data_IF_477501027960
#
_entry.id   IF_477501027960
#
_cell.length_a   1.000
_cell.length_b   1.000
_cell.length_c   1.000
_cell.angle_alpha   90.00
_cell.angle_beta   90.00
_cell.angle_gamma   90.00
#
_symmetry.space_group_name_H-M   'P 1'
#
loop_
_entity.id
_entity.type
_entity.pdbx_description
1 polymer ?
#
# COMPACT_ATOMS: atom_id res chain seq x y z
N UNK A 1 13.12 -26.90 -8.93
CA UNK A 1 12.08 -26.07 -9.18
C UNK A 1 11.40 -25.04 -8.01
N UNK A 2 12.68 -24.18 -7.87
CA UNK A 2 12.11 -23.46 -6.69
C UNK A 2 11.72 -22.14 -7.53
N UNK A 3 12.18 -21.56 -8.75
CA UNK A 3 11.69 -20.51 -8.79
C UNK A 3 10.02 -20.28 -9.60
N UNK A 4 9.71 -20.88 -9.35
CA UNK A 4 8.05 -20.92 -9.58
C UNK A 4 7.20 -20.80 -8.12
N UNK A 5 7.91 -21.32 -7.30
CA UNK A 5 6.87 -20.96 -5.94
C UNK A 5 7.16 -19.55 -5.46
N UNK A 6 8.30 -18.98 -5.40
CA UNK A 6 8.89 -17.62 -5.47
C UNK A 6 8.01 -16.41 -6.24
N UNK A 7 8.15 -16.76 -7.42
CA UNK A 7 7.40 -16.51 -8.71
C UNK A 7 5.45 -15.77 -8.10
N UNK A 8 5.05 -16.50 -7.68
CA UNK A 8 3.68 -16.99 -7.61
C UNK A 8 3.55 -15.73 -6.12
N UNK A 9 4.07 -15.95 -4.94
CA UNK A 9 4.53 -15.22 -3.97
C UNK A 9 4.20 -13.75 -4.32
N UNK A 10 5.40 -13.46 -5.62
CA UNK A 10 6.39 -12.14 -5.22
C UNK A 10 4.44 -11.38 -6.59
N UNK A 11 4.15 -12.21 -7.11
CA UNK A 11 2.74 -11.84 -7.88
C UNK A 11 1.72 -11.44 -7.13
N UNK A 12 2.00 -12.30 -6.21
CA UNK A 12 0.22 -11.88 -5.21
C UNK A 12 0.93 -10.76 -4.21
N UNK A 13 2.21 -10.23 -3.96
CA UNK A 13 2.32 -9.41 -3.45
C UNK A 13 2.55 -8.24 -4.01
N UNK A 14 2.48 -8.18 -5.22
CA UNK A 14 2.29 -6.77 -6.03
C UNK A 14 1.28 -6.79 -6.55
N UNK A 15 0.04 -7.62 -6.70
CA UNK A 15 -0.94 -7.90 -6.79
C UNK A 15 -1.97 -7.33 -5.46
N UNK A 16 -1.54 -7.33 -4.40
CA UNK A 16 -1.88 -6.65 -3.03
C UNK A 16 -1.72 -5.50 -3.32
N UNK A 17 -0.42 -4.74 -3.23
CA UNK A 17 0.12 -3.66 -3.08
C UNK A 17 -0.54 -3.03 -4.04
N UNK A 18 -0.64 -3.64 -5.60
CA UNK A 18 -1.43 -2.40 -6.45
C UNK A 18 -3.08 -2.52 -6.04
N UNK A 19 -3.50 -3.08 -5.77
CA UNK A 19 -4.72 -2.82 -5.24
C UNK A 19 -4.64 -2.45 -3.49
N UNK A 20 -4.58 -2.23 -3.15
CA UNK A 20 -3.95 -1.00 -2.03
C UNK A 20 -3.62 0.36 -2.49
N UNK A 21 -2.97 0.34 -3.23
CA UNK A 21 -2.37 1.45 -3.68
C UNK A 21 -4.06 2.15 -4.72
N UNK A 22 -4.42 1.32 -5.41
CA UNK A 22 -5.95 1.57 -6.39
C UNK A 22 -6.73 2.35 -5.06
N UNK A 23 -6.92 1.34 -3.96
CA UNK A 23 -8.12 1.85 -3.02
C UNK A 23 -7.86 3.50 -2.66
N UNK A 24 -6.68 3.23 -2.04
CA UNK A 24 -6.35 4.81 -1.49
C UNK A 24 -5.44 5.71 -2.21
N UNK A 25 -5.70 6.07 -3.82
CA UNK A 25 -5.34 6.85 -4.11
C UNK A 25 -5.44 8.33 -4.17
N UNK A 26 -7.02 8.29 -4.15
CA UNK A 26 -8.01 9.30 -3.96
C UNK A 26 -7.68 10.26 -2.28
N UNK A 27 -6.57 9.31 -1.50
CA UNK A 27 -6.43 10.12 -0.19
C UNK A 27 -5.27 10.23 -0.20
N UNK A 28 -4.62 10.66 -1.53
CA UNK A 28 -2.96 11.06 -1.65
C UNK A 28 -3.05 12.20 -2.12
N UNK A 29 -1.79 13.11 -1.48
CA UNK A 29 -1.40 14.39 -2.14
C UNK A 29 -1.38 14.40 -4.04
N UNK A 30 -1.54 15.34 -4.32
CA UNK A 30 -1.14 15.38 -5.72
C UNK A 30 -0.20 15.24 -6.24
N UNK A 31 0.45 14.79 -7.83
CA UNK A 31 1.55 14.50 -8.32
C UNK A 31 2.70 13.51 -7.30
N UNK A 32 2.13 12.89 -6.12
CA UNK A 32 2.95 12.12 -5.77
C UNK A 32 3.42 10.54 -6.39
N UNK A 33 4.68 10.38 -6.08
CA UNK A 33 5.32 9.07 -6.94
C UNK A 33 5.74 8.21 -5.50
N UNK A 34 5.14 7.36 -5.85
CA UNK A 34 5.58 5.75 -4.83
C UNK A 34 6.72 5.08 -5.35
N UNK A 35 7.15 4.30 -4.73
CA UNK A 35 8.28 3.08 -5.07
C UNK A 35 7.82 2.11 -3.92
N UNK A 36 6.94 1.11 -3.87
CA UNK A 36 7.00 -0.01 -3.21
C UNK A 36 7.94 -0.98 -3.07
N UNK A 37 8.49 -0.93 -2.29
CA UNK A 37 9.43 -2.37 -1.63
C UNK A 37 8.77 -2.93 -0.66
N UNK A 38 9.54 -4.09 -0.76
CA UNK A 38 9.10 -5.22 0.02
C UNK A 38 10.26 -5.80 0.74
N UNK A 39 10.43 -6.15 1.92
CA UNK A 39 11.24 -6.74 2.97
C UNK A 39 11.25 -8.32 2.15
N UNK A 40 12.27 -8.89 2.26
CA UNK A 40 12.79 -10.21 1.98
C UNK A 40 12.33 -11.27 3.09
N UNK A 41 11.97 -10.80 4.09
CA UNK A 41 10.81 -11.98 5.17
C UNK A 41 9.74 -11.14 5.22
N UNK A 42 8.88 -11.42 4.70
CA UNK A 42 7.32 -11.53 4.38
C UNK A 42 6.71 -12.33 5.51
N UNK A 43 5.75 -12.17 5.80
CA UNK A 43 5.12 -13.06 6.51
C UNK A 43 4.15 -14.18 5.20
N UNK A 44 3.49 -15.44 5.30
CA UNK A 44 3.36 -15.79 4.25
C UNK A 44 1.82 -15.66 4.07
N UNK A 45 1.26 -15.34 5.27
CA UNK A 45 0.03 -14.75 4.52
C UNK A 45 -0.25 -13.26 5.10
N UNK A 46 0.50 -12.30 4.63
CA UNK A 46 -0.04 -10.88 4.72
C UNK A 46 -1.44 -11.11 3.89
N UNK A 47 -2.41 -10.29 4.26
CA UNK A 47 -3.62 -10.05 4.21
C UNK A 47 -3.46 -8.59 3.45
N UNK A 48 -4.91 -8.21 2.78
CA UNK A 48 -4.75 -6.92 2.00
C UNK A 48 -5.19 -5.95 3.79
N UNK A 49 -5.78 -6.51 4.27
CA UNK A 49 -6.15 -5.29 5.61
C UNK A 49 -4.56 -5.23 6.27
N UNK A 50 -3.49 -6.11 6.37
CA UNK A 50 -2.31 -5.98 7.03
C UNK A 50 -1.44 -4.76 6.23
N UNK A 51 -1.64 -5.01 4.91
CA UNK A 51 -1.12 -4.35 4.34
C UNK A 51 -1.38 -2.36 4.28
N UNK A 52 -2.53 -2.74 3.75
CA UNK A 52 -2.86 -1.29 3.76
C UNK A 52 -2.77 -0.51 5.46
N UNK A 53 -3.01 -1.16 6.70
CA UNK A 53 -2.81 -0.69 7.25
C UNK A 53 -1.72 -0.04 7.59
N UNK A 54 -0.78 -1.14 7.24
CA UNK A 54 1.22 -0.45 7.07
C UNK A 54 1.52 0.89 6.22
N UNK A 55 0.41 0.88 4.68
CA UNK A 55 0.50 1.34 3.96
C UNK A 55 0.01 3.02 4.43
N UNK A 56 -1.05 3.06 5.26
CA UNK A 56 -1.58 4.07 5.57
C UNK A 56 -0.93 4.85 7.27
N UNK A 57 -0.20 3.66 7.63
CA UNK A 57 0.55 4.36 8.86
C UNK A 57 1.73 5.32 8.41
N UNK A 58 2.48 4.40 7.47
CA UNK A 58 3.47 4.88 6.88
C UNK A 58 3.18 6.42 5.81
N UNK A 59 2.30 6.56 4.85
CA UNK A 59 1.39 7.54 4.51
C UNK A 59 1.39 8.94 5.78
N UNK A 60 0.52 8.74 6.88
CA UNK A 60 -0.35 9.33 7.75
C UNK A 60 1.09 9.70 8.47
N UNK A 61 2.14 9.01 8.43
CA UNK A 61 3.84 9.32 9.44
C UNK A 61 4.36 10.80 8.67
N UNK A 62 4.11 10.30 7.06
CA UNK A 62 5.18 10.91 6.35
C UNK A 62 4.33 12.43 5.81
N UNK A 63 3.49 12.13 6.29
CA UNK A 63 1.99 13.76 5.96
C UNK A 63 1.99 13.42 4.33
N UNK A 64 2.00 12.18 3.86
CA UNK A 64 1.49 11.98 2.35
C UNK A 64 0.22 12.13 1.86
N UNK A 65 -0.80 11.85 3.14
CA UNK A 65 -2.48 11.86 2.88
C UNK A 65 -2.95 13.28 2.98
N UNK A 66 -3.66 13.46 1.88
CA UNK A 66 -3.99 14.64 1.52
C UNK A 66 -5.11 14.85 2.66
N UNK A 67 -5.23 16.18 2.88
CA UNK A 67 -5.99 16.54 4.22
C UNK A 67 -7.42 16.96 3.70
N UNK A 68 -8.06 15.60 3.37
CA UNK A 68 -9.51 16.03 3.30
C UNK A 68 -10.38 16.95 3.95
N UNK A 69 -10.07 18.43 3.45
CA UNK A 69 -11.02 19.53 4.10
C UNK A 69 -12.73 18.83 4.08
N UNK A 70 -12.40 17.99 4.98
CA UNK A 70 -14.55 17.92 5.27
C UNK A 70 -15.02 19.29 6.13
N UNK A 71 -15.34 20.24 4.99
CA UNK A 71 -16.29 20.94 5.19
C UNK A 71 -16.39 21.91 6.92
N UNK A 72 -14.96 22.64 6.98
CA UNK A 72 -15.78 24.19 7.20
C UNK A 72 -17.10 24.95 6.79
N UNK A 73 -17.88 24.21 6.69
CA UNK A 73 -19.40 25.07 6.78
C UNK A 73 -20.45 23.85 7.63
N UNK A 74 -20.39 24.43 8.54
CA UNK A 74 -21.60 24.73 9.43
C UNK A 74 -21.11 25.28 10.54
#
# INVERSE_FOLDING_TARGET
TKRGRNSVKVNRLKRLAREVFRRNRHRLIPHLQIIISFKKQLPVKLSFEDLEKDFLNLLKLLNLLELTHEKSIS
#
